data_IF_162542672122
#
_entry.id   IF_162542672122
#
_cell.length_a   1.000
_cell.length_b   1.000
_cell.length_c   1.000
_cell.angle_alpha   90.00
_cell.angle_beta   90.00
_cell.angle_gamma   90.00
#
_symmetry.space_group_name_H-M   'P 1'
#
loop_
_entity.id
_entity.type
_entity.pdbx_description
1 polymer ?
#
# COMPACT_ATOMS: atom_id res chain seq x y z
N UNK A 1 -7.87 -26.92 -11.23
CA UNK A 1 -7.22 -27.31 -10.06
C UNK A 1 -6.11 -26.44 -10.23
N UNK A 2 -5.78 -25.76 -9.55
CA UNK A 2 -4.66 -24.39 -8.58
C UNK A 2 -3.82 -25.19 -7.82
N UNK A 3 -2.14 -24.70 -7.81
CA UNK A 3 -1.48 -25.19 -6.82
C UNK A 3 -1.27 -24.60 -5.11
N UNK A 4 -1.59 -23.15 -5.45
CA UNK A 4 -1.36 -22.09 -4.33
C UNK A 4 -2.76 -21.39 -4.48
N UNK A 5 -3.59 -21.23 -3.28
CA UNK A 5 -4.11 -20.55 -2.59
C UNK A 5 -3.90 -18.76 -2.05
N UNK A 6 -4.01 -18.11 -2.01
CA UNK A 6 -3.75 -16.72 -1.63
C UNK A 6 -4.83 -16.50 -1.27
N UNK A 7 -5.02 -15.80 0.42
CA UNK A 7 -6.55 -15.11 0.96
C UNK A 7 -5.95 -13.77 1.47
N UNK A 8 -6.42 -13.01 -0.02
CA UNK A 8 -6.40 -11.50 0.54
C UNK A 8 -5.61 -10.81 -0.49
N UNK A 9 -6.25 -9.74 -1.47
CA UNK A 9 -5.25 -9.44 -2.68
C UNK A 9 -4.83 -7.97 -2.33
N UNK A 10 -4.64 -7.43 -1.15
CA UNK A 10 -4.15 -6.61 -0.61
C UNK A 10 -2.63 -6.32 -1.16
N UNK A 11 -1.84 -5.35 -0.76
CA UNK A 11 -0.44 -5.05 -1.58
C UNK A 11 0.59 -6.74 -0.80
N UNK A 12 0.60 -7.12 0.37
CA UNK A 12 1.12 -7.99 0.12
C UNK A 12 0.92 -9.42 -0.70
N UNK A 13 -0.37 -9.74 -0.64
CA UNK A 13 -1.07 -11.19 -1.11
C UNK A 13 -0.96 -10.45 -2.63
N UNK A 14 -1.23 -9.39 -3.45
CA UNK A 14 -1.06 -9.20 -4.88
C UNK A 14 0.18 -9.25 -5.43
N UNK A 15 1.09 -8.92 -4.83
CA UNK A 15 2.94 -9.06 -4.44
C UNK A 15 3.01 -10.52 -4.54
N UNK A 16 2.76 -11.20 -3.84
CA UNK A 16 3.46 -12.75 -3.62
C UNK A 16 2.98 -13.23 -4.50
N UNK A 17 1.19 -13.07 -5.11
CA UNK A 17 1.03 -13.59 -6.36
C UNK A 17 1.87 -13.28 -7.36
N UNK A 18 1.99 -12.16 -7.89
CA UNK A 18 2.76 -11.78 -9.11
C UNK A 18 3.84 -12.47 -8.96
N UNK A 19 4.89 -12.96 -8.16
CA UNK A 19 6.34 -13.22 -7.87
C UNK A 19 6.01 -14.41 -8.32
N UNK A 20 5.08 -15.49 -7.71
CA UNK A 20 5.01 -16.81 -8.01
C UNK A 20 4.46 -17.22 -8.78
N UNK A 21 3.48 -16.63 -9.70
CA UNK A 21 2.92 -16.81 -10.86
C UNK A 21 3.34 -17.48 -12.02
N UNK A 22 4.41 -16.69 -12.31
CA UNK A 22 5.51 -18.12 -13.57
C UNK A 22 5.96 -18.93 -13.63
N UNK A 23 5.80 -19.67 -11.85
CA UNK A 23 6.20 -21.08 -11.48
C UNK A 23 4.55 -22.05 -10.70
N UNK A 24 3.48 -21.06 -10.68
CA UNK A 24 2.66 -21.73 -10.16
C UNK A 24 0.81 -21.18 -10.62
N UNK A 25 0.35 -21.85 -10.49
CA UNK A 25 -1.41 -22.03 -10.57
C UNK A 25 -1.83 -21.27 -9.73
N UNK A 26 -1.83 -20.07 -9.21
CA UNK A 26 -2.46 -19.84 -7.99
C UNK A 26 -3.97 -18.77 -7.81
N UNK A 27 -4.56 -19.10 -7.54
CA UNK A 27 -5.71 -18.28 -7.17
C UNK A 27 -5.56 -17.22 -6.09
N UNK A 28 -5.42 -16.29 -6.60
CA UNK A 28 -6.01 -15.16 -5.53
C UNK A 28 -7.55 -15.14 -5.35
N UNK A 29 -7.84 -14.22 -4.00
CA UNK A 29 -9.20 -14.31 -3.16
C UNK A 29 -9.07 -13.03 -2.54
N UNK A 30 -10.17 -12.02 -2.44
CA UNK A 30 -10.24 -10.97 -1.97
C UNK A 30 -12.10 -10.63 -1.82
N UNK A 31 -11.93 -10.58 -0.68
CA UNK A 31 -13.63 -10.23 0.13
C UNK A 31 -14.09 -9.21 -0.51
N UNK A 32 -13.79 -7.72 -0.28
CA UNK A 32 -13.70 -6.82 -1.02
C UNK A 32 -13.57 -7.04 -2.61
N UNK A 33 -15.01 -6.01 -3.31
CA UNK A 33 -14.85 -6.35 -4.54
C UNK A 33 -13.95 -5.06 -5.23
N UNK A 34 -12.99 -5.56 -6.25
CA UNK A 34 -12.01 -4.51 -6.52
C UNK A 34 -12.65 -4.25 -7.99
N UNK A 35 -13.41 -4.08 -8.60
CA UNK A 35 -14.90 -4.27 -9.70
C UNK A 35 -15.00 -2.95 -9.22
N UNK A 36 -15.51 -2.69 -8.01
CA UNK A 36 -16.43 -1.54 -7.34
C UNK A 36 -15.47 -0.90 -6.39
N UNK A 37 -14.98 0.07 -7.13
CA UNK A 37 -13.61 0.99 -6.18
C UNK A 37 -14.44 1.79 -5.06
N UNK A 38 -15.74 2.53 -5.14
CA UNK A 38 -16.62 3.26 -4.23
C UNK A 38 -16.94 2.38 -3.15
N UNK A 39 -17.28 0.96 -2.84
CA UNK A 39 -17.20 0.05 -2.40
C UNK A 39 -15.84 -0.48 -1.34
N UNK A 40 -15.21 -0.73 -2.48
CA UNK A 40 -13.59 -0.84 -1.63
C UNK A 40 -13.11 -0.28 -0.65
N UNK A 41 -13.43 1.29 -1.14
CA UNK A 41 -12.85 1.99 -0.26
C UNK A 41 -13.62 2.54 1.17
N UNK A 42 -15.34 2.46 0.93
CA UNK A 42 -16.13 2.25 1.95
C UNK A 42 -16.03 0.94 2.65
N UNK A 43 -15.43 -0.29 2.52
CA UNK A 43 -14.96 -0.99 3.36
C UNK A 43 -13.18 -0.88 3.23
N UNK A 44 -12.60 0.11 3.32
CA UNK A 44 -11.04 0.17 3.13
C UNK A 44 -10.51 -0.17 4.42
N UNK A 45 -9.17 -0.03 4.81
CA UNK A 45 -8.36 -0.37 5.96
C UNK A 45 -8.13 1.23 6.14
N UNK A 46 -8.59 0.84 7.64
CA UNK A 46 -7.83 2.67 8.00
C UNK A 46 -6.39 2.68 7.81
N UNK A 47 -5.27 3.26 7.28
CA UNK A 47 -4.41 3.58 7.10
C UNK A 47 -3.94 5.19 6.54
N UNK A 48 -2.57 5.53 7.10
CA UNK A 48 -2.24 6.89 6.72
C UNK A 48 -1.42 7.04 5.64
N UNK A 49 -1.83 6.08 4.45
CA UNK A 49 -1.04 6.13 3.46
C UNK A 49 0.51 7.02 2.90
N UNK A 50 1.29 6.17 3.76
CA UNK A 50 2.48 6.69 3.91
C UNK A 50 3.32 5.67 3.60
N UNK A 51 4.20 6.00 2.53
CA UNK A 51 5.29 4.36 1.93
C UNK A 51 6.63 4.80 2.40
N UNK A 52 6.83 4.12 3.36
CA UNK A 52 8.46 4.35 3.84
C UNK A 52 9.63 4.27 2.62
N UNK A 53 10.76 4.94 2.83
CA UNK A 53 11.79 4.93 1.82
C UNK A 53 11.93 3.18 2.22
N UNK A 54 12.07 2.41 2.87
CA UNK A 54 12.61 0.89 2.53
C UNK A 54 11.19 0.45 1.29
N UNK A 55 9.71 0.54 1.84
CA UNK A 55 9.08 0.02 0.88
C UNK A 55 9.84 0.96 -0.67
N UNK A 56 9.62 1.88 -0.67
CA UNK A 56 9.69 2.73 -1.50
C UNK A 56 10.98 1.70 -2.81
N UNK A 57 11.68 1.72 -1.60
CA UNK A 57 13.35 0.59 -2.11
C UNK A 57 12.56 -0.37 -2.50
N UNK A 58 11.82 -1.58 -1.75
CA UNK A 58 11.30 -2.30 -2.62
C UNK A 58 10.98 -2.28 -3.58
N UNK A 59 9.60 -1.45 -3.97
CA UNK A 59 8.83 -1.40 -5.06
C UNK A 59 9.83 -0.97 -6.42
N UNK A 60 11.22 -0.22 -5.89
CA UNK A 60 12.06 -0.22 -7.30
C UNK A 60 12.54 -1.02 -7.18
N UNK A 61 13.22 -1.96 -6.57
CA UNK A 61 13.94 -3.47 -6.88
C UNK A 61 12.49 -4.62 -7.23
N UNK A 62 11.57 -4.07 -7.70
CA UNK A 62 10.51 -5.02 -8.03
C UNK A 62 9.75 -4.49 -9.38
N UNK A 63 10.49 -3.44 -9.60
CA UNK A 63 10.19 -2.91 -11.09
C UNK A 63 9.05 -1.87 -10.89
N UNK A 64 8.30 -1.59 -10.01
CA UNK A 64 7.30 -0.86 -9.82
C UNK A 64 7.12 0.57 -9.69
N UNK A 65 7.47 1.48 -10.33
CA UNK A 65 6.79 2.65 -10.25
C UNK A 65 5.29 3.25 -10.33
N UNK A 66 5.33 3.92 -9.32
CA UNK A 66 4.01 4.28 -8.48
C UNK A 66 3.82 5.57 -9.96
N UNK A 67 2.53 4.89 -9.96
CA UNK A 67 1.40 5.82 -11.06
C UNK A 67 1.34 7.34 -10.80
N UNK A 68 0.99 7.95 -10.95
CA UNK A 68 0.29 9.76 -10.25
C UNK A 68 -0.57 9.87 -9.86
N UNK A 69 -1.69 8.58 -10.43
CA UNK A 69 -3.05 8.64 -9.90
C UNK A 69 -2.98 8.22 -8.32
N UNK A 70 -2.44 7.25 -8.17
CA UNK A 70 -2.18 6.76 -6.57
C UNK A 70 -1.23 7.78 -5.79
N UNK A 71 -0.82 9.09 -5.85
CA UNK A 71 0.07 9.95 -5.11
C UNK A 71 -1.29 10.37 -4.72
N UNK A 72 -1.16 10.36 -2.96
CA UNK A 72 -2.10 11.85 -2.29
C UNK A 72 -1.66 13.20 -2.05
N UNK A 73 -2.43 14.10 -2.22
CA UNK A 73 -1.79 15.28 -1.87
C UNK A 73 -2.84 15.82 -0.26
N UNK A 74 -1.56 16.36 0.33
CA UNK A 74 0.15 17.06 -0.02
C UNK A 74 0.55 15.68 0.68
N UNK A 75 1.96 16.10 -0.53
CA UNK A 75 2.86 15.25 -0.02
C UNK A 75 3.71 15.65 1.56
N UNK A 76 4.14 14.43 2.35
CA UNK A 76 4.82 14.89 3.78
C UNK A 76 6.16 14.59 3.55
N UNK A 77 7.13 15.66 4.53
CA UNK A 77 8.15 16.01 4.45
C UNK A 77 8.76 16.17 5.85
N UNK A 78 7.63 15.93 6.82
CA UNK A 78 7.79 16.53 8.12
C UNK A 78 6.72 15.77 8.85
N UNK A 79 7.34 14.84 10.32
CA UNK A 79 6.12 15.13 10.85
C UNK A 79 6.21 15.68 12.50
N UNK A 80 5.49 16.11 13.08
CA UNK A 80 5.48 16.54 14.30
C UNK A 80 5.03 15.77 15.44
N UNK A 81 6.07 15.27 16.23
CA UNK A 81 5.82 14.47 17.55
C UNK A 81 5.57 15.46 18.40
N UNK A 82 4.53 15.36 19.30
CA UNK A 82 3.80 16.25 20.24
C UNK A 82 3.72 14.98 21.84
N UNK A 83 4.84 15.41 22.60
CA UNK A 83 4.79 14.79 23.63
C UNK A 83 4.03 15.62 25.27
N UNK A 84 2.74 14.74 25.35
CA UNK A 84 1.88 15.39 25.99
C UNK A 84 2.22 15.69 27.72
N UNK A 85 3.17 14.63 27.94
CA UNK A 85 3.34 14.52 29.74
C UNK A 85 4.98 15.56 29.89
N UNK A 86 5.33 15.64 28.87
CA UNK A 86 7.03 16.43 28.99
C UNK A 86 6.72 17.77 28.32
N UNK A 87 5.68 18.24 27.55
CA UNK A 87 5.29 19.27 26.72
C UNK A 87 6.69 19.57 25.83
N UNK A 88 7.08 18.75 25.61
CA UNK A 88 7.72 18.80 24.24
C UNK A 88 7.69 18.41 22.73
N UNK A 89 8.11 19.24 21.90
CA UNK A 89 7.38 19.17 20.35
C UNK A 89 8.73 18.75 19.79
N UNK A 90 9.10 18.39 18.40
CA UNK A 90 9.71 18.05 17.67
C UNK A 90 9.46 17.85 16.27
N UNK A 91 9.63 18.35 15.22
CA UNK A 91 9.52 18.22 13.73
C UNK A 91 10.71 17.13 13.44
N UNK A 92 10.13 15.96 12.87
CA UNK A 92 11.50 14.81 12.77
C UNK A 92 10.80 14.97 10.43
N UNK A 93 12.43 15.13 9.94
CA UNK A 93 12.16 14.68 8.55
C UNK A 93 12.08 13.46 8.66
N UNK A 94 11.16 13.51 7.47
CA UNK A 94 10.19 11.94 7.11
C UNK A 94 10.37 11.92 5.40
N UNK A 95 10.83 11.22 4.33
CA UNK A 95 10.56 10.99 3.32
C UNK A 95 9.62 9.89 2.95
N UNK A 96 8.56 10.49 3.38
CA UNK A 96 7.38 9.05 3.01
C UNK A 96 6.71 9.72 1.96
N UNK A 97 6.49 8.90 0.61
CA UNK A 97 5.65 9.01 -0.70
C UNK A 97 4.06 8.91 0.48
N UNK A 98 2.89 9.88 0.08
CA UNK A 98 1.79 10.04 0.37
C UNK A 98 0.95 9.70 -0.94
N UNK A 99 -0.01 8.55 -0.40
CA UNK A 99 -0.51 7.50 -1.25
C UNK A 99 -1.83 7.62 -1.06
N UNK A 100 -3.05 7.30 -2.15
CA UNK A 100 -4.67 7.39 -1.29
C UNK A 100 -4.35 5.40 -1.52
N UNK A 101 -4.72 5.11 -0.48
CA UNK A 101 -4.72 3.50 -0.33
C UNK A 101 -5.67 2.20 -0.89
N UNK A 102 -6.25 3.22 -1.16
CA UNK A 102 -7.61 2.17 -1.85
C UNK A 102 -7.10 2.41 -3.71
N UNK A 103 -6.49 3.07 -4.23
CA UNK A 103 -5.94 3.17 -5.22
C UNK A 103 -5.17 2.52 -5.65
N UNK A 104 -3.57 2.94 -4.54
CA UNK A 104 -2.84 1.44 -4.17
C UNK A 104 -2.81 0.03 -4.20
N UNK A 105 -4.04 -0.44 -3.65
CA UNK A 105 -4.31 -1.32 -3.76
C UNK A 105 -4.90 -2.02 -4.89
N UNK A 106 -6.04 -1.02 -5.57
CA UNK A 106 -6.34 -1.66 -6.91
C UNK A 106 -5.32 -1.65 -7.78
N UNK A 107 -4.40 -0.37 -7.76
CA UNK A 107 -3.14 -0.61 -9.14
C UNK A 107 -2.23 -2.20 -8.93
N UNK A 108 -2.16 -2.57 -7.47
CA UNK A 108 -1.22 -3.70 -6.82
C UNK A 108 -1.96 -4.59 -7.13
N UNK A 109 -3.16 -4.94 -7.65
CA UNK A 109 -4.00 -6.42 -7.87
C UNK A 109 -4.29 -6.44 -8.86
#
# INVERSE_FOLDING_TARGET
MYDIAIIGAGPAGATLARLIAPKYKVLLIEKRRLDDPARYEKNGKCCGGLLAPDAQAVLARLGLGLPNHVLADPQIFAVRAIDFNGGNERFYQRHYINIDRTKFDLWMA
#
